data_IF_979672512030
#
_entry.id   IF_979672512030
#
_cell.length_a   1.000
_cell.length_b   1.000
_cell.length_c   1.000
_cell.angle_alpha   90.00
_cell.angle_beta   90.00
_cell.angle_gamma   90.00
#
_symmetry.space_group_name_H-M   'P 1'
#
loop_
_entity.id
_entity.type
_entity.pdbx_description
1 polymer ?
#
# COMPACT_ATOMS: atom_id res chain seq x y z
N UNK A 1 -13.55 26.31 -35.35
CA UNK A 1 -15.00 25.86 -34.32
C UNK A 1 -14.85 24.14 -34.79
N UNK A 2 -14.42 23.39 -33.94
CA UNK A 2 -14.97 21.93 -33.84
C UNK A 2 -16.05 21.85 -32.92
N UNK A 3 -17.12 21.25 -33.54
CA UNK A 3 -18.20 20.89 -33.41
C UNK A 3 -18.75 19.23 -32.37
N UNK A 4 -18.78 19.76 -31.13
CA UNK A 4 -18.96 18.65 -29.76
C UNK A 4 -19.82 17.90 -30.47
N UNK A 5 -19.42 16.69 -30.32
CA UNK A 5 -20.14 15.26 -30.79
C UNK A 5 -21.47 15.37 -29.88
N UNK A 6 -22.62 15.51 -30.30
CA UNK A 6 -24.50 14.48 -29.85
C UNK A 6 -23.95 13.42 -29.14
N UNK A 7 -24.39 13.88 -27.76
CA UNK A 7 -24.50 12.38 -27.13
C UNK A 7 -25.95 11.53 -27.93
N UNK A 8 -24.93 10.10 -28.38
CA UNK A 8 -25.74 9.66 -28.64
C UNK A 8 -27.24 8.89 -27.43
N UNK A 9 -28.69 9.23 -27.59
CA UNK A 9 -29.54 8.39 -26.60
C UNK A 9 -29.09 7.12 -27.14
N UNK A 10 -28.67 6.38 -26.39
CA UNK A 10 -28.73 4.93 -25.97
C UNK A 10 -30.59 4.74 -25.63
N UNK A 11 -31.68 4.28 -26.32
CA UNK A 11 -32.95 4.06 -26.01
C UNK A 11 -32.79 2.30 -25.73
N UNK A 12 -32.59 2.06 -24.81
CA UNK A 12 -33.12 0.50 -24.30
C UNK A 12 -34.68 0.35 -24.56
N UNK A 13 -34.98 -0.18 -25.54
CA UNK A 13 -36.45 -0.82 -25.81
C UNK A 13 -36.28 -2.15 -24.63
N UNK A 14 -36.81 -2.21 -24.24
CA UNK A 14 -37.67 -3.06 -23.06
C UNK A 14 -38.55 -3.43 -24.22
N UNK A 15 -38.39 -4.94 -24.12
CA UNK A 15 -39.52 -5.60 -24.91
C UNK A 15 -40.28 -5.92 -23.64
N UNK A 16 -41.37 -5.76 -24.16
CA UNK A 16 -42.74 -5.89 -23.46
C UNK A 16 -43.44 -7.22 -23.80
N UNK A 17 -42.43 -8.12 -22.77
CA UNK A 17 -42.87 -9.85 -22.95
C UNK A 17 -43.59 -10.00 -21.59
N UNK A 18 -45.06 -9.62 -21.95
CA UNK A 18 -45.59 -10.17 -20.95
C UNK A 18 -45.89 -11.85 -20.87
N UNK A 19 -44.64 -12.15 -20.30
CA UNK A 19 -44.49 -13.79 -19.62
C UNK A 19 -44.08 -13.75 -18.22
N UNK A 20 -45.16 -13.57 -17.28
CA UNK A 20 -44.62 -14.04 -15.59
C UNK A 20 -43.59 -14.47 -15.69
N UNK A 21 -42.89 -14.65 -15.70
CA UNK A 21 -41.17 -15.69 -15.74
C UNK A 21 -41.58 -16.01 -14.26
N UNK A 22 -42.78 -17.12 -13.87
CA UNK A 22 -42.69 -18.03 -12.45
C UNK A 22 -40.77 -18.53 -12.33
N UNK A 23 -40.01 -17.46 -11.26
CA UNK A 23 -38.46 -18.52 -11.35
C UNK A 23 -38.97 -20.15 -11.20
N UNK A 24 -38.71 -20.73 -11.86
CA UNK A 24 -38.29 -22.30 -11.65
C UNK A 24 -37.90 -22.08 -10.28
N UNK A 25 -38.36 -23.18 -9.77
CA UNK A 25 -38.24 -23.18 -7.83
C UNK A 25 -36.67 -24.01 -8.37
N UNK A 26 -35.68 -23.61 -8.04
CA UNK A 26 -34.05 -23.92 -8.37
C UNK A 26 -34.34 -25.03 -7.06
N UNK A 27 -34.53 -26.37 -7.92
CA UNK A 27 -34.23 -27.48 -6.92
C UNK A 27 -32.88 -27.87 -6.58
N UNK A 28 -32.77 -27.25 -5.79
CA UNK A 28 -31.05 -27.75 -4.79
C UNK A 28 -30.44 -26.76 -3.34
N UNK A 29 -30.09 -27.37 -2.83
CA UNK A 29 -29.59 -26.55 -1.66
C UNK A 29 -28.77 -25.21 -2.18
N UNK A 30 -29.02 -24.36 -1.29
CA UNK A 30 -28.07 -23.19 -1.55
C UNK A 30 -26.65 -23.04 -0.63
N UNK A 31 -25.56 -23.55 -1.39
CA UNK A 31 -24.16 -23.30 -0.75
C UNK A 31 -23.67 -22.24 -0.82
N UNK A 32 -22.60 -22.48 0.43
CA UNK A 32 -21.72 -21.09 0.54
C UNK A 32 -20.32 -22.08 0.61
N UNK A 33 -19.17 -21.25 0.14
CA UNK A 33 -17.98 -21.42 0.43
C UNK A 33 -17.10 -20.31 1.21
N UNK A 34 -16.49 -21.77 1.78
CA UNK A 34 -16.22 -20.94 3.34
C UNK A 34 -14.52 -20.87 3.13
N UNK A 35 -13.35 -19.89 3.64
CA UNK A 35 -12.11 -20.26 4.15
C UNK A 35 -11.93 -20.53 5.31
N UNK A 36 -11.41 -21.63 5.78
CA UNK A 36 -11.24 -22.45 6.97
C UNK A 36 -9.72 -21.37 7.65
N UNK A 37 -9.20 -20.16 7.11
CA UNK A 37 -8.04 -19.74 7.70
C UNK A 37 -8.36 -17.86 7.03
N UNK A 38 -7.03 -17.59 7.17
CA UNK A 38 -7.12 -16.09 6.69
C UNK A 38 -6.96 -15.61 5.06
N UNK A 39 -7.46 -15.25 4.11
CA UNK A 39 -7.61 -14.72 3.62
C UNK A 39 -6.43 -13.88 2.71
N UNK A 40 -5.81 -13.40 3.26
CA UNK A 40 -4.28 -13.01 2.99
C UNK A 40 -3.55 -13.35 3.86
N UNK A 41 -2.63 -14.42 2.77
CA UNK A 41 -0.92 -15.29 3.11
C UNK A 41 0.12 -14.06 2.92
N UNK A 42 0.78 -13.81 3.97
CA UNK A 42 2.32 -12.92 3.67
C UNK A 42 3.08 -13.85 3.78
N UNK A 43 4.42 -14.19 2.86
CA UNK A 43 5.45 -15.13 2.47
C UNK A 43 6.63 -14.47 1.98
N UNK A 44 7.67 -14.88 2.57
CA UNK A 44 9.03 -14.81 2.99
C UNK A 44 10.13 -15.36 1.82
N UNK A 45 10.06 -16.86 2.16
CA UNK A 45 11.02 -17.74 1.73
C UNK A 45 10.76 -19.45 1.77
N UNK A 46 8.86 -18.94 2.24
CA UNK A 46 8.49 -20.39 1.76
C UNK A 46 7.96 -20.85 0.62
N UNK A 47 8.24 -21.68 -0.05
CA UNK A 47 7.72 -22.12 -1.41
C UNK A 47 6.59 -23.15 -1.88
N UNK A 48 5.99 -23.45 -0.76
CA UNK A 48 4.61 -23.98 -0.19
C UNK A 48 3.95 -23.65 0.24
N UNK A 49 2.45 -23.17 0.44
CA UNK A 49 1.85 -22.41 0.42
C UNK A 49 -0.07 -23.13 0.36
N UNK A 50 -0.98 -23.39 1.74
CA UNK A 50 -1.95 -23.66 1.06
C UNK A 50 -3.22 -22.80 1.60
N UNK A 51 -4.30 -23.08 1.09
CA UNK A 51 -5.70 -22.42 1.10
C UNK A 51 -6.80 -24.01 1.63
N UNK A 52 -7.27 -23.81 2.95
CA UNK A 52 -8.27 -24.82 3.09
C UNK A 52 -9.81 -24.02 2.86
N UNK A 53 -10.57 -24.65 1.93
CA UNK A 53 -12.06 -24.21 2.20
C UNK A 53 -12.87 -25.49 1.99
N UNK A 54 -13.97 -25.14 2.56
CA UNK A 54 -14.97 -26.35 2.68
C UNK A 54 -16.67 -25.42 2.14
N UNK A 55 -17.46 -26.53 1.37
CA UNK A 55 -19.19 -26.15 1.71
C UNK A 55 -19.15 -26.01 3.23
N UNK A 56 -20.36 -24.94 2.52
CA UNK A 56 -21.39 -24.65 3.98
C UNK A 56 -22.73 -24.66 3.87
N UNK A 57 -23.75 -25.11 5.05
CA UNK A 57 -25.33 -24.76 4.27
C UNK A 57 -26.27 -24.83 5.52
N UNK A 58 -27.46 -24.00 5.46
CA UNK A 58 -28.09 -23.37 6.53
C UNK A 58 -28.61 -24.45 7.06
N UNK A 59 -29.02 -25.65 6.39
CA UNK A 59 -29.78 -26.96 7.10
C UNK A 59 -29.25 -28.12 6.35
N UNK A 60 -29.17 -28.84 7.35
CA UNK A 60 -28.99 -30.21 6.44
C UNK A 60 -29.34 -30.91 5.42
N UNK A 61 -28.36 -31.36 4.40
CA UNK A 61 -28.98 -31.44 3.07
C UNK A 61 -29.59 -33.10 3.11
N UNK A 62 -30.65 -32.80 2.36
CA UNK A 62 -31.54 -34.17 2.29
C UNK A 62 -30.86 -35.31 1.29
N UNK A 63 -29.79 -34.91 0.42
CA UNK A 63 -29.13 -35.73 -0.49
C UNK A 63 -27.94 -35.33 -0.62
N UNK A 64 -27.14 -35.81 -1.08
CA UNK A 64 -25.58 -35.92 -1.26
C UNK A 64 -25.70 -34.35 -2.57
N UNK A 65 -24.50 -33.05 -2.22
CA UNK A 65 -24.71 -32.03 -3.03
C UNK A 65 -23.42 -31.74 -3.59
N UNK A 66 -23.44 -31.87 -4.71
CA UNK A 66 -21.90 -31.42 -5.63
C UNK A 66 -21.52 -30.42 -6.09
N UNK A 67 -21.03 -30.01 -5.78
CA UNK A 67 -20.10 -28.31 -6.49
C UNK A 67 -18.72 -28.96 -7.39
N UNK A 68 -18.12 -27.68 -7.98
CA UNK A 68 -16.96 -27.88 -8.81
C UNK A 68 -16.08 -26.66 -8.63
N UNK A 69 -14.99 -26.50 -7.82
CA UNK A 69 -14.47 -25.57 -6.99
C UNK A 69 -13.34 -25.15 -8.54
N UNK A 70 -13.32 -24.02 -8.71
CA UNK A 70 -11.91 -23.88 -9.89
C UNK A 70 -11.86 -22.44 -9.66
N UNK A 71 -10.68 -22.00 -10.21
CA UNK A 71 -9.77 -20.76 -10.16
C UNK A 71 -10.10 -19.50 -11.53
N UNK A 72 -10.28 -18.97 -10.94
CA UNK A 72 -11.54 -18.15 -11.96
C UNK A 72 -10.65 -16.60 -12.07
N UNK A 73 -9.99 -16.78 -13.18
CA UNK A 73 -8.98 -15.93 -13.59
C UNK A 73 -9.30 -14.49 -14.64
N UNK A 74 -11.14 -14.25 -14.84
CA UNK A 74 -12.07 -13.59 -15.55
C UNK A 74 -12.07 -12.42 -14.34
N UNK A 75 -11.98 -13.01 -12.88
CA UNK A 75 -13.03 -12.10 -11.92
C UNK A 75 -11.41 -10.86 -11.62
N UNK A 76 -10.43 -10.50 -12.01
CA UNK A 76 -9.41 -10.23 -11.75
C UNK A 76 -9.47 -8.39 -11.76
N UNK A 77 -10.14 -8.34 -12.69
CA UNK A 77 -10.86 -6.72 -12.92
C UNK A 77 -11.54 -6.11 -11.95
N UNK A 78 -12.76 -7.05 -12.29
CA UNK A 78 -13.37 -6.86 -10.86
C UNK A 78 -13.45 -6.69 -9.66
N UNK A 79 -12.30 -7.22 -8.80
CA UNK A 79 -11.79 -7.04 -7.73
C UNK A 79 -10.80 -5.86 -7.90
N UNK A 80 -10.16 -5.74 -8.79
CA UNK A 80 -9.19 -4.42 -8.62
C UNK A 80 -9.98 -3.28 -8.65
N UNK A 81 -11.54 -3.09 -9.37
CA UNK A 81 -12.09 -1.67 -9.21
C UNK A 81 -13.07 -1.47 -8.26
N UNK A 82 -13.30 -2.89 -7.36
CA UNK A 82 -13.66 -2.67 -6.16
C UNK A 82 -12.90 -2.28 -5.04
N UNK A 83 -11.54 -2.53 -5.05
CA UNK A 83 -10.21 -2.43 -4.01
C UNK A 83 -9.37 -1.47 -4.41
N UNK A 84 -9.68 -0.70 -5.72
CA UNK A 84 -8.91 0.26 -6.33
C UNK A 84 -7.71 1.15 -5.36
N UNK A 85 -8.21 1.22 -4.28
CA UNK A 85 -7.62 2.30 -2.99
C UNK A 85 -6.47 1.57 -2.63
N UNK A 86 -6.53 0.22 -2.37
CA UNK A 86 -5.53 -0.80 -2.06
C UNK A 86 -4.66 -0.93 -2.81
N UNK A 87 -4.01 -0.69 -4.22
CA UNK A 87 -3.35 -1.07 -4.91
C UNK A 87 -4.13 -2.41 -5.84
N UNK A 88 -3.19 -2.10 -6.97
CA UNK A 88 -3.60 -3.69 -8.15
C UNK A 88 -2.77 -4.89 -7.47
N UNK A 89 -3.52 -5.72 -7.29
CA UNK A 89 -3.48 -7.27 -7.69
C UNK A 89 -3.05 -7.55 -9.16
N UNK A 90 -2.39 -8.54 -8.90
CA UNK A 90 -2.03 -9.69 -10.30
C UNK A 90 -2.45 -10.74 -9.99
N UNK A 91 -2.80 -11.82 -11.07
CA UNK A 91 -3.24 -13.22 -10.73
C UNK A 91 -2.26 -13.88 -10.47
N UNK A 92 -2.55 -14.79 -9.49
CA UNK A 92 -1.66 -15.85 -8.88
C UNK A 92 -1.29 -16.85 -9.90
N UNK A 93 -0.22 -17.42 -10.42
CA UNK A 93 0.10 -17.79 -11.84
C UNK A 93 -0.48 -19.21 -12.03
N UNK A 94 -1.62 -19.86 -12.74
CA UNK A 94 -2.39 -20.81 -12.68
C UNK A 94 -1.73 -21.89 -12.79
N UNK A 95 -0.42 -22.40 -13.25
CA UNK A 95 0.53 -23.55 -13.16
C UNK A 95 1.06 -23.64 -12.01
N UNK A 96 1.00 -23.00 -10.94
CA UNK A 96 1.33 -22.85 -9.49
C UNK A 96 0.08 -23.08 -8.50
N UNK A 97 -1.00 -23.15 -9.25
CA UNK A 97 -2.39 -23.47 -8.42
C UNK A 97 -2.88 -24.93 -8.35
N UNK A 98 -2.61 -25.39 -7.40
CA UNK A 98 -2.99 -27.13 -7.20
C UNK A 98 -4.34 -27.20 -6.43
N UNK A 99 -6.05 -27.37 -7.33
CA UNK A 99 -7.08 -27.77 -6.74
C UNK A 99 -6.95 -29.39 -6.68
N UNK A 100 -7.02 -30.34 -5.66
CA UNK A 100 -7.61 -31.50 -5.94
C UNK A 100 -8.89 -32.03 -6.41
N UNK A 101 -8.68 -33.76 -6.44
CA UNK A 101 -9.83 -33.78 -7.03
C UNK A 101 -10.58 -33.18 -8.61
N UNK A 102 -9.67 -32.72 -9.39
CA UNK A 102 -10.39 -31.82 -10.41
C UNK A 102 -11.37 -30.64 -10.07
N UNK A 103 -10.97 -30.33 -8.34
CA UNK A 103 -12.34 -29.17 -7.75
C UNK A 103 -13.75 -29.83 -7.72
N UNK A 104 -13.68 -31.29 -7.41
CA UNK A 104 -14.94 -31.96 -6.91
C UNK A 104 -15.14 -31.74 -5.79
N UNK A 105 -16.09 -31.18 -5.36
CA UNK A 105 -16.82 -30.48 -3.47
C UNK A 105 -17.73 -31.44 -3.47
N UNK A 106 -17.93 -32.83 -2.41
CA UNK A 106 -19.21 -32.84 -2.33
C UNK A 106 -19.48 -32.78 -0.72
N UNK A 107 -20.83 -32.31 -0.41
CA UNK A 107 -21.40 -32.44 0.52
C UNK A 107 -22.23 -33.19 0.74
N UNK A 108 -22.30 -34.81 1.80
CA UNK A 108 -22.92 -35.78 2.43
C UNK A 108 -24.24 -35.48 2.39
N UNK A 109 -24.93 -36.27 2.36
CA UNK A 109 -27.02 -35.94 2.72
C UNK A 109 -26.49 -35.90 4.32
N UNK A 110 -27.21 -35.39 4.94
CA UNK A 110 -27.70 -35.21 6.41
C UNK A 110 -26.43 -34.13 7.39
N UNK A 111 -25.16 -33.79 6.17
CA UNK A 111 -24.23 -33.11 6.45
C UNK A 111 -24.46 -31.14 6.23
N UNK A 112 -23.99 -30.81 7.00
CA UNK A 112 -24.07 -29.09 7.02
C UNK A 112 -23.01 -28.14 6.06
N UNK A 113 -21.94 -29.72 6.46
CA UNK A 113 -20.44 -28.64 6.37
C UNK A 113 -19.97 -29.99 5.26
N UNK A 114 -19.18 -29.66 4.15
CA UNK A 114 -18.18 -30.88 3.41
C UNK A 114 -16.75 -30.89 4.25
N UNK A 115 -16.34 -31.94 3.65
CA UNK A 115 -14.88 -32.04 4.26
C UNK A 115 -14.01 -30.78 4.11
N UNK A 116 -12.96 -31.00 4.46
CA UNK A 116 -12.36 -29.70 3.93
C UNK A 116 -11.38 -30.50 2.69
N UNK A 117 -11.19 -28.84 1.63
CA UNK A 117 -10.76 -28.94 0.42
C UNK A 117 -9.46 -28.18 0.50
N UNK A 118 -8.15 -28.29 0.73
CA UNK A 118 -6.95 -28.09 0.42
C UNK A 118 -6.40 -27.79 -1.15
N UNK A 119 -6.23 -26.36 -1.15
CA UNK A 119 -5.61 -25.76 -2.43
C UNK A 119 -4.01 -25.66 -2.22
N UNK A 120 -3.38 -26.12 -2.70
CA UNK A 120 -1.76 -26.43 -2.69
C UNK A 120 -1.63 -25.05 -3.66
N UNK A 121 -0.47 -24.00 -3.05
CA UNK A 121 0.18 -22.75 -3.75
C UNK A 121 1.76 -23.17 -4.16
N UNK A 122 2.77 -23.12 -5.11
CA UNK A 122 3.70 -23.09 -5.52
C UNK A 122 4.06 -21.99 -5.41
N UNK A 123 5.16 -20.89 -4.12
CA UNK A 123 5.33 -19.89 -3.87
C UNK A 123 6.27 -19.61 -4.16
N UNK A 124 7.62 -20.58 -5.60
CA UNK A 124 8.79 -20.25 -5.77
C UNK A 124 9.01 -19.03 -6.81
N UNK A 125 9.35 -18.40 -7.12
CA UNK A 125 9.79 -17.14 -8.19
C UNK A 125 8.77 -15.90 -7.94
N UNK A 126 7.35 -16.05 -6.87
CA UNK A 126 6.90 -14.98 -7.03
C UNK A 126 7.60 -13.83 -6.77
N UNK A 127 7.47 -12.81 -7.18
CA UNK A 127 8.01 -11.30 -7.19
C UNK A 127 7.27 -10.55 -6.08
N UNK A 128 8.33 -9.92 -5.16
CA UNK A 128 7.01 -8.59 -4.77
C UNK A 128 6.88 -7.40 -5.16
N UNK A 129 6.09 -6.56 -4.72
CA UNK A 129 5.29 -5.53 -5.18
C UNK A 129 3.59 -5.76 -5.65
N UNK A 130 3.19 -6.03 -6.62
CA UNK A 130 1.37 -6.46 -6.20
C UNK A 130 1.51 -7.79 -5.69
N UNK A 131 0.29 -7.62 -5.06
CA UNK A 131 -0.22 -8.53 -4.17
C UNK A 131 -0.68 -9.89 -5.15
N UNK A 132 -0.74 -10.56 -5.22
CA UNK A 132 -1.64 -12.36 -6.18
C UNK A 132 -2.70 -12.65 -5.33
N UNK A 133 -3.75 -12.36 -6.46
CA UNK A 133 -5.06 -12.55 -5.99
C UNK A 133 -5.27 -14.17 -6.80
N UNK A 134 -5.34 -15.26 -5.97
CA UNK A 134 -6.15 -16.46 -6.14
C UNK A 134 -7.45 -16.48 -5.89
N UNK A 135 -8.64 -15.82 -6.76
CA UNK A 135 -9.92 -16.13 -6.82
C UNK A 135 -10.35 -17.49 -6.93
N UNK A 136 -10.87 -17.94 -5.79
CA UNK A 136 -11.55 -19.36 -5.96
C UNK A 136 -13.54 -19.15 -6.02
N UNK A 137 -14.03 -20.30 -7.03
CA UNK A 137 -15.11 -19.75 -7.12
C UNK A 137 -15.47 -21.21 -7.03
N UNK A 138 -17.20 -21.68 -7.08
CA UNK A 138 -18.14 -22.35 -6.95
C UNK A 138 -18.77 -22.55 -7.95
N UNK A 139 -18.57 -23.76 -9.51
CA UNK A 139 -19.71 -24.20 -9.95
C UNK A 139 -20.64 -25.15 -9.52
N UNK A 140 -22.20 -25.03 -9.28
CA UNK A 140 -22.88 -25.96 -9.33
C UNK A 140 -22.72 -27.03 -10.33
N UNK A 141 -23.10 -28.36 -9.64
CA UNK A 141 -23.12 -29.76 -10.39
C UNK A 141 -24.19 -30.26 -10.26
N UNK A 142 -24.44 -31.08 -8.99
CA UNK A 142 -25.51 -31.69 -8.79
C UNK A 142 -26.53 -31.26 -7.31
N UNK A 143 -27.49 -31.41 -7.41
CA UNK A 143 -28.44 -30.55 -6.42
C UNK A 143 -27.69 -29.27 -5.63
N UNK A 144 -27.78 -28.55 -6.25
CA UNK A 144 -26.40 -27.44 -5.53
C UNK A 144 -26.89 -26.30 -6.17
N UNK A 145 -27.83 -25.15 -5.33
CA UNK A 145 -27.75 -23.64 -5.74
C UNK A 145 -26.67 -22.83 -5.35
N UNK A 146 -25.67 -21.86 -6.48
CA UNK A 146 -24.63 -21.30 -6.09
C UNK A 146 -25.29 -19.85 -6.03
N UNK A 147 -24.70 -19.04 -5.11
CA UNK A 147 -25.60 -17.63 -5.28
C UNK A 147 -24.06 -16.68 -5.18
N UNK A 148 -24.31 -15.80 -6.19
CA UNK A 148 -23.32 -14.98 -6.69
C UNK A 148 -22.16 -14.72 -5.20
N UNK A 149 -23.02 -14.03 -4.00
CA UNK A 149 -22.32 -13.35 -3.41
C UNK A 149 -21.68 -14.25 -2.14
N UNK A 150 -21.87 -15.91 -2.53
CA UNK A 150 -21.75 -16.45 -1.41
C UNK A 150 -20.94 -17.89 -1.89
N UNK A 151 -20.14 -17.62 -3.09
CA UNK A 151 -19.77 -18.65 -3.80
C UNK A 151 -18.17 -18.42 -4.42
N UNK A 152 -17.56 -17.38 -3.58
CA UNK A 152 -16.41 -17.14 -3.84
C UNK A 152 -15.77 -16.84 -2.50
N UNK A 153 -14.35 -17.03 -2.48
CA UNK A 153 -13.10 -16.77 -1.77
C UNK A 153 -12.03 -16.29 -2.43
N UNK A 154 -11.55 -15.08 -2.16
CA UNK A 154 -10.62 -14.47 -2.82
C UNK A 154 -9.17 -14.46 -1.73
N UNK A 155 -8.22 -15.20 -2.24
CA UNK A 155 -6.84 -15.25 -0.88
C UNK A 155 -5.58 -14.34 -1.46
N UNK A 156 -5.48 -13.38 -1.18
CA UNK A 156 -4.03 -12.41 -1.50
C UNK A 156 -2.81 -12.96 -0.80
N UNK A 157 -1.98 -13.29 -1.62
CA UNK A 157 -0.70 -13.80 -1.61
C UNK A 157 0.62 -12.69 -1.42
N UNK A 158 1.02 -11.87 -0.44
CA UNK A 158 2.01 -11.28 -0.57
C UNK A 158 3.26 -11.71 -0.14
N UNK A 159 4.32 -11.11 -0.93
CA UNK A 159 5.29 -12.02 -1.09
C UNK A 159 6.26 -10.70 -0.86
N UNK A 160 6.83 -11.01 0.48
CA UNK A 160 7.48 -10.21 1.46
C UNK A 160 9.38 -10.21 1.21
N UNK A 161 10.16 -9.13 1.42
CA UNK A 161 11.25 -9.46 1.43
C UNK A 161 11.46 -9.97 2.67
N UNK A 162 12.62 -10.90 2.06
CA UNK A 162 13.30 -12.02 2.85
C UNK A 162 14.63 -11.19 3.65
N UNK A 163 15.06 -10.09 2.95
CA UNK A 163 16.59 -9.42 3.70
C UNK A 163 16.46 -9.04 4.84
N UNK A 164 17.61 -9.53 6.17
CA UNK A 164 17.63 -9.13 7.02
C UNK A 164 18.21 -7.10 7.43
N UNK A 165 18.63 -7.22 5.91
CA UNK A 165 19.68 -5.80 6.16
C UNK A 165 19.00 -5.39 4.74
N UNK A 166 18.66 -3.61 4.92
CA UNK A 166 17.67 -2.91 4.10
C UNK A 166 18.68 -2.12 3.59
N UNK A 167 18.94 -1.70 2.07
CA UNK A 167 19.47 -0.76 1.47
C UNK A 167 18.99 0.29 0.88
N UNK A 168 18.53 1.45 1.56
CA UNK A 168 18.26 2.60 1.03
C UNK A 168 19.26 3.29 0.14
N UNK A 169 18.54 3.94 -0.93
CA UNK A 169 19.47 4.95 -1.33
C UNK A 169 18.63 6.19 -1.93
N UNK A 170 19.68 7.25 -1.63
CA UNK A 170 19.71 8.86 -2.13
C UNK A 170 19.75 9.03 -3.57
N UNK A 171 18.72 9.19 -4.75
CA UNK A 171 18.86 9.29 -5.56
C UNK A 171 19.04 10.62 -5.64
N UNK A 172 20.24 11.16 -6.10
CA UNK A 172 19.85 12.97 -6.79
C UNK A 172 19.15 12.90 -7.73
N UNK A 173 18.62 13.34 -8.06
CA UNK A 173 16.96 13.39 -9.35
C UNK A 173 17.41 14.26 -10.50
N UNK A 174 18.26 15.55 -10.02
CA UNK A 174 19.11 16.32 -11.57
C UNK A 174 19.78 15.88 -12.35
N UNK A 175 20.61 14.74 -11.63
CA UNK A 175 21.88 13.89 -12.55
C UNK A 175 20.97 12.62 -12.66
N UNK A 176 20.27 11.77 -12.25
CA UNK A 176 20.47 10.36 -12.05
C UNK A 176 18.91 9.69 -11.97
N UNK A 177 18.60 8.80 -12.84
CA UNK A 177 17.06 8.00 -13.05
C UNK A 177 16.89 7.05 -12.26
N UNK A 178 15.93 7.60 -11.00
CA UNK A 178 15.52 6.30 -10.19
C UNK A 178 15.34 5.29 -10.76
N UNK A 179 14.80 4.88 -11.87
CA UNK A 179 15.05 3.25 -12.61
C UNK A 179 16.11 2.55 -12.24
N UNK A 180 17.37 3.19 -12.45
CA UNK A 180 18.42 2.61 -12.19
C UNK A 180 18.74 1.95 -11.19
N UNK A 181 17.47 1.92 -9.92
CA UNK A 181 17.47 1.26 -9.47
C UNK A 181 17.40 -0.05 -9.17
N UNK A 182 16.29 -0.44 -10.03
CA UNK A 182 16.19 -1.84 -10.86
C UNK A 182 17.14 -2.71 -11.21
N UNK A 183 18.23 -1.98 -11.76
CA UNK A 183 19.20 -2.97 -12.45
C UNK A 183 19.63 -4.07 -11.26
N UNK A 184 19.68 -3.24 -10.14
CA UNK A 184 20.57 -4.00 -8.99
C UNK A 184 19.81 -4.84 -8.51
N UNK A 185 20.20 -6.27 -8.75
CA UNK A 185 19.55 -7.61 -8.21
C UNK A 185 20.26 -8.35 -6.78
N UNK A 186 20.06 -8.86 -5.79
CA UNK A 186 20.83 -10.41 -5.62
C UNK A 186 20.59 -11.28 -6.57
N UNK A 187 21.76 -12.71 -5.99
CA UNK A 187 21.48 -13.84 -7.56
C UNK A 187 20.64 -14.64 -7.16
N UNK A 188 19.33 -14.37 -6.39
CA UNK A 188 18.32 -15.04 -6.02
C UNK A 188 17.07 -13.62 -6.52
N UNK A 189 17.29 -12.86 -7.59
CA UNK A 189 15.98 -11.63 -7.97
C UNK A 189 15.50 -11.07 -7.19
N UNK A 190 16.26 -11.07 -5.73
CA UNK A 190 15.63 -9.90 -4.72
C UNK A 190 15.74 -8.31 -5.53
N UNK A 191 15.14 -7.52 -4.80
CA UNK A 191 16.32 -6.35 -5.25
C UNK A 191 16.98 -6.01 -4.33
N UNK A 192 18.26 -5.35 -4.75
CA UNK A 192 19.26 -4.72 -4.15
C UNK A 192 18.91 -3.95 -3.05
N UNK A 193 18.25 -2.59 -3.38
CA UNK A 193 17.75 -1.67 -2.95
C UNK A 193 16.51 -2.10 -1.86
N UNK A 194 15.82 -1.52 -1.19
CA UNK A 194 14.33 -1.77 -0.38
C UNK A 194 13.91 -0.46 -0.49
N UNK A 195 14.60 0.59 -0.82
CA UNK A 195 13.91 2.07 -0.48
C UNK A 195 14.69 2.88 -2.33
N UNK A 196 14.38 4.00 -2.34
CA UNK A 196 14.77 4.73 -3.35
C UNK A 196 14.07 6.26 -2.30
N UNK A 197 15.09 7.09 -2.41
CA UNK A 197 14.51 8.57 -1.91
C UNK A 197 15.00 9.06 -2.96
N UNK A 198 13.89 10.09 -3.61
CA UNK A 198 13.73 11.00 -4.59
C UNK A 198 14.50 12.23 -3.91
N UNK A 199 15.74 13.07 -4.10
CA UNK A 199 16.22 14.02 -3.55
C UNK A 199 16.64 14.98 -4.40
N UNK A 200 15.91 16.04 -4.30
CA UNK A 200 14.55 16.53 -3.42
C UNK A 200 13.97 17.29 -3.87
N UNK A 201 12.53 17.27 -3.40
CA UNK A 201 11.35 18.11 -2.85
C UNK A 201 12.03 19.27 -1.79
N UNK A 202 11.22 20.56 -2.10
CA UNK A 202 11.86 21.10 -0.88
C UNK A 202 10.30 22.01 -0.13
N UNK A 203 10.90 22.89 0.72
CA UNK A 203 9.70 23.19 2.14
C UNK A 203 9.95 24.62 1.59
N UNK A 204 9.13 25.94 0.96
CA UNK A 204 9.12 27.10 0.59
C UNK A 204 8.30 27.92 1.41
N UNK A 205 8.55 29.05 1.18
CA UNK A 205 7.43 29.90 1.82
C UNK A 205 6.75 31.07 1.04
N UNK A 206 5.51 31.31 0.54
CA UNK A 206 5.27 32.21 -0.46
C UNK A 206 4.71 33.16 0.49
N UNK A 207 5.99 34.18 0.52
CA UNK A 207 5.19 35.60 1.64
C UNK A 207 3.69 36.37 1.18
N UNK A 208 3.69 36.42 -0.33
CA UNK A 208 2.70 37.22 -1.09
C UNK A 208 0.84 36.48 -0.53
N UNK A 209 1.24 35.39 -0.45
CA UNK A 209 0.25 34.74 -0.10
C UNK A 209 0.03 34.00 1.69
N UNK A 210 0.97 34.20 2.60
CA UNK A 210 1.55 33.91 3.73
C UNK A 210 1.09 32.27 3.35
N UNK A 211 1.89 31.29 2.87
CA UNK A 211 1.76 29.78 3.19
C UNK A 211 2.81 29.41 2.72
N UNK A 212 3.22 28.91 3.51
CA UNK A 212 4.27 27.49 3.42
C UNK A 212 3.53 26.45 2.80
N UNK A 213 4.61 25.80 1.53
CA UNK A 213 3.67 24.71 0.45
C UNK A 213 5.22 23.91 -0.38
N UNK A 214 4.40 23.21 -0.21
CA UNK A 214 5.53 21.75 -1.14
C UNK A 214 5.93 22.11 -2.17
N UNK A 215 7.68 22.42 -2.88
CA UNK A 215 7.97 22.94 -3.86
C UNK A 215 8.93 22.22 -4.51
N UNK A 216 8.43 21.55 -5.99
CA UNK A 216 9.61 21.06 -6.70
C UNK A 216 10.20 21.14 -7.50
N UNK A 217 11.58 21.29 -7.68
CA UNK A 217 12.04 21.64 -8.65
C UNK A 217 11.60 21.18 -9.89
N UNK A 218 11.98 21.29 -11.45
CA UNK A 218 11.67 20.60 -12.07
C UNK A 218 11.37 19.37 -12.73
N UNK A 219 12.66 18.87 -12.29
CA UNK A 219 13.48 17.22 -12.23
C UNK A 219 12.38 16.47 -11.18
N UNK A 220 12.32 16.70 -10.03
CA UNK A 220 11.41 15.99 -9.11
C UNK A 220 9.73 16.03 -9.79
N UNK A 221 9.10 17.75 -10.11
CA UNK A 221 8.27 17.38 -10.38
C UNK A 221 7.79 16.41 -11.88
N UNK A 222 8.64 16.24 -12.85
CA UNK A 222 8.64 15.36 -13.67
C UNK A 222 8.23 13.96 -13.53
N UNK A 223 9.20 13.90 -12.38
CA UNK A 223 9.71 12.28 -12.27
C UNK A 223 7.82 11.93 -11.37
N UNK A 224 7.16 12.91 -10.72
CA UNK A 224 6.13 12.50 -10.07
C UNK A 224 4.89 12.51 -11.14
N UNK A 225 4.88 13.87 -12.02
CA UNK A 225 4.19 13.86 -13.21
C UNK A 225 3.60 12.31 -13.84
N UNK A 226 4.97 11.84 -14.35
CA UNK A 226 5.23 10.64 -15.10
C UNK A 226 5.50 9.66 -13.84
N UNK A 227 4.78 9.38 -13.02
CA UNK A 227 4.86 8.24 -11.76
C UNK A 227 4.64 7.23 -12.44
N UNK A 228 3.40 6.82 -13.11
CA UNK A 228 3.60 5.55 -13.86
C UNK A 228 4.77 4.28 -14.26
N UNK A 229 5.27 5.95 -15.14
CA UNK A 229 7.01 5.76 -15.63
C UNK A 229 7.85 5.38 -14.74
N UNK A 230 8.08 6.15 -14.23
CA UNK A 230 9.39 6.47 -13.56
C UNK A 230 9.17 5.64 -12.36
N UNK A 231 8.40 5.81 -11.48
CA UNK A 231 8.04 5.67 -9.92
C UNK A 231 7.42 4.09 -9.17
N UNK A 232 6.27 4.04 -10.01
CA UNK A 232 5.69 2.82 -10.23
C UNK A 232 6.12 1.28 -10.27
N UNK A 233 6.87 1.30 -11.60
CA UNK A 233 8.05 0.24 -12.13
C UNK A 233 9.01 -0.18 -10.62
N UNK A 234 9.43 0.31 -9.96
CA UNK A 234 10.19 0.63 -8.48
C UNK A 234 9.29 -0.27 -7.73
N UNK A 235 7.89 0.53 -7.19
CA UNK A 235 7.19 -0.37 -6.34
C UNK A 235 6.49 -1.76 -6.58
N UNK A 236 5.87 -2.13 -8.12
CA UNK A 236 6.20 -2.82 -8.48
C UNK A 236 7.15 -4.32 -8.10
N UNK A 237 7.83 -3.86 -8.33
CA UNK A 237 9.19 -4.60 -8.41
C UNK A 237 9.81 -4.54 -6.56
N UNK A 238 9.08 -4.20 -5.73
CA UNK A 238 8.77 -3.97 -3.52
C UNK A 238 10.41 -3.27 -3.35
N UNK A 239 10.47 -1.80 -4.43
CA UNK A 239 11.60 -1.40 -4.08
C UNK A 239 10.29 -0.20 -3.83
N UNK A 240 10.29 0.69 -2.34
CA UNK A 240 9.36 1.96 -1.82
C UNK A 240 10.25 2.76 -2.58
N UNK A 241 9.10 4.10 -2.47
CA UNK A 241 9.50 5.32 -2.69
C UNK A 241 9.35 6.22 -2.19
N UNK A 242 9.91 7.03 -1.90
CA UNK A 242 9.79 8.11 -0.80
C UNK A 242 10.35 9.43 -1.18
N UNK A 243 9.36 10.53 -0.82
CA UNK A 243 10.19 11.95 -1.27
C UNK A 243 10.73 12.53 -0.36
N UNK A 244 12.21 12.89 -0.44
CA UNK A 244 12.99 13.51 0.18
C UNK A 244 12.87 14.80 0.37
N UNK A 245 13.20 15.69 1.47
CA UNK A 245 12.12 16.44 2.06
C UNK A 245 13.21 17.94 2.36
N UNK A 246 13.63 18.62 2.11
CA UNK A 246 14.38 19.57 2.07
C UNK A 246 14.49 21.14 1.71
N UNK A 247 15.16 21.96 2.98
CA UNK A 247 14.83 23.11 2.69
C UNK A 247 15.09 24.21 1.52
N UNK A 248 15.13 25.09 1.06
CA UNK A 248 15.40 26.26 -0.04
C UNK A 248 15.75 27.37 -0.08
N UNK A 249 16.90 28.28 1.10
CA UNK A 249 17.62 29.19 1.43
C UNK A 249 16.27 30.19 1.74
N UNK A 250 15.02 29.87 2.03
CA UNK A 250 13.97 30.71 2.64
C UNK A 250 13.64 30.35 4.64
N UNK A 251 12.67 31.16 4.42
CA UNK A 251 12.32 31.13 6.00
C UNK A 251 11.87 29.85 6.05
N UNK A 252 10.78 29.17 5.21
CA UNK A 252 10.38 27.91 5.84
C UNK A 252 11.27 26.93 6.17
N UNK A 253 11.43 25.99 7.27
CA UNK A 253 12.92 24.92 7.28
C UNK A 253 11.85 23.53 7.96
N UNK A 254 12.20 22.42 7.70
CA UNK A 254 11.62 21.47 8.67
C UNK A 254 11.59 21.59 10.05
N UNK A 255 12.44 21.90 10.37
CA UNK A 255 12.75 22.10 12.02
C UNK A 255 12.37 24.08 12.53
N UNK A 256 11.46 24.39 11.64
CA UNK A 256 11.36 25.59 12.34
C UNK A 256 9.44 26.11 12.31
N UNK A 257 8.89 25.10 11.91
CA UNK A 257 7.55 24.98 11.86
C UNK A 257 6.59 25.63 13.33
N UNK A 258 5.70 25.88 13.11
CA UNK A 258 5.00 25.81 14.51
C UNK A 258 3.88 24.55 15.02
N UNK A 259 3.63 24.11 15.69
CA UNK A 259 2.58 23.29 15.48
C UNK A 259 1.62 23.36 14.72
N UNK A 260 0.56 24.21 14.35
CA UNK A 260 0.08 24.98 13.71
C UNK A 260 0.24 24.61 12.26
N UNK A 261 1.84 25.40 11.91
CA UNK A 261 2.25 25.17 10.99
C UNK A 261 2.90 23.53 10.03
N UNK A 262 3.19 23.17 11.19
CA UNK A 262 3.16 21.74 11.04
C UNK A 262 2.18 20.76 10.46
N UNK A 263 0.70 21.13 11.16
CA UNK A 263 0.13 20.29 10.96
C UNK A 263 -0.66 20.49 9.00
N UNK A 264 -0.44 22.09 8.75
CA UNK A 264 -1.36 22.15 7.55
C UNK A 264 -0.24 21.51 6.61
N UNK A 265 1.35 21.54 6.53
CA UNK A 265 2.01 21.45 5.47
C UNK A 265 1.87 19.96 5.51
N UNK A 266 2.05 19.23 6.86
CA UNK A 266 2.10 17.48 6.79
C UNK A 266 0.91 17.30 5.82
N UNK A 267 -0.24 17.97 5.62
CA UNK A 267 -1.44 17.27 4.97
C UNK A 267 -1.38 17.44 3.81
N UNK A 268 -0.64 18.58 3.36
CA UNK A 268 -0.45 19.06 1.70
C UNK A 268 0.68 17.90 1.33
N UNK A 269 1.92 17.47 2.01
CA UNK A 269 2.82 16.33 1.51
C UNK A 269 2.49 15.07 1.87
N UNK A 270 1.29 14.74 2.66
CA UNK A 270 0.56 13.48 2.44
C UNK A 270 -0.75 13.26 1.09
N UNK A 271 -1.13 14.26 1.15
CA UNK A 271 -2.00 14.81 -0.33
C UNK A 271 -1.00 14.19 -1.40
N UNK A 272 -0.10 14.80 -1.54
CA UNK A 272 1.26 14.93 -2.49
C UNK A 272 1.36 13.35 -3.04
N UNK A 273 1.81 12.82 -1.85
CA UNK A 273 2.28 10.88 -1.19
C UNK A 273 1.04 10.57 -2.32
N UNK A 274 -0.09 10.24 -1.89
CA UNK A 274 -1.63 10.06 -2.37
C UNK A 274 -1.66 10.09 -3.74
N UNK A 275 -1.41 11.44 -3.81
CA UNK A 275 -1.75 11.36 -5.78
C UNK A 275 -0.67 10.43 -6.40
N UNK A 276 0.34 10.50 -6.15
CA UNK A 276 1.57 10.18 -6.97
C UNK A 276 2.09 9.02 -6.27
N UNK A 277 1.43 8.21 -5.71
CA UNK A 277 1.15 7.00 -4.91
C UNK A 277 2.65 6.98 -4.23
N UNK A 278 2.99 7.42 -3.49
CA UNK A 278 4.50 7.49 -2.50
C UNK A 278 4.23 6.10 -1.48
N UNK A 279 5.64 5.91 -0.87
CA UNK A 279 5.46 5.19 0.45
C UNK A 279 5.80 6.07 1.57
N UNK A 280 6.21 7.36 1.29
CA UNK A 280 6.49 7.68 2.89
C UNK A 280 7.58 8.87 2.44
N UNK A 281 8.05 9.53 3.55
CA UNK A 281 8.93 10.71 3.32
C UNK A 281 10.44 10.77 4.00
N UNK A 282 11.39 11.43 3.57
CA UNK A 282 12.82 11.68 3.87
C UNK A 282 12.76 12.51 4.32
N UNK A 283 13.58 12.94 5.82
CA UNK A 283 13.37 14.91 6.10
C UNK A 283 15.04 14.75 6.58
N UNK A 284 15.61 15.90 5.36
CA UNK A 284 16.96 16.32 5.58
C UNK A 284 16.88 17.75 6.05
N UNK A 285 17.50 17.93 7.19
CA UNK A 285 17.33 19.61 7.91
C UNK A 285 18.58 20.40 7.59
N UNK A 286 18.45 20.84 6.00
CA UNK A 286 19.31 22.01 5.25
C UNK A 286 18.42 23.36 4.97
N UNK A 287 19.43 24.42 4.30
CA UNK A 287 19.09 25.75 3.88
C UNK A 287 17.84 26.25 4.28
N UNK A 288 17.95 25.94 5.79
CA UNK A 288 16.64 26.92 6.09
C UNK A 288 17.31 28.78 6.31
N UNK A 289 16.59 29.41 6.39
CA UNK A 289 16.88 31.20 7.17
C UNK A 289 16.12 31.36 8.13
N UNK A 290 16.54 32.17 9.10
CA UNK A 290 15.46 32.48 10.49
C UNK A 290 14.24 32.95 9.85
N UNK A 291 13.14 32.63 10.41
CA UNK A 291 11.92 32.70 9.96
C UNK A 291 11.63 33.78 10.72
N UNK A 292 10.41 34.96 10.81
CA UNK A 292 9.53 35.64 11.27
C UNK A 292 8.81 35.01 12.38
N UNK A 293 9.11 34.92 13.76
CA UNK A 293 8.43 34.08 14.80
C UNK A 293 7.48 35.02 14.47
N UNK A 294 6.84 36.37 14.66
CA UNK A 294 5.77 37.03 14.29
C UNK A 294 4.91 36.18 13.61
N UNK A 295 4.63 35.57 12.68
CA UNK A 295 3.82 34.25 11.62
C UNK A 295 3.78 33.41 12.49
N UNK A 296 2.47 32.82 12.48
CA UNK A 296 1.59 31.90 12.81
C UNK A 296 2.29 30.60 12.44
N UNK A 297 2.92 30.43 11.03
CA UNK A 297 3.58 29.05 10.19
C UNK A 297 4.87 29.07 11.27
N UNK A 298 5.56 29.59 12.15
CA UNK A 298 7.05 29.69 12.47
C UNK A 298 6.98 29.84 13.83
N UNK A 299 8.10 28.95 14.08
CA UNK A 299 8.65 28.84 15.76
C UNK A 299 9.80 28.68 15.39
N UNK A 300 10.87 28.89 16.72
CA UNK A 300 12.62 28.80 16.83
C UNK A 300 12.60 27.52 16.48
N UNK A 301 13.72 27.12 15.25
CA UNK A 301 14.31 26.37 14.93
C UNK A 301 14.95 25.11 15.90
N UNK A 302 14.63 24.11 16.28
CA UNK A 302 14.46 23.13 16.82
C UNK A 302 14.65 22.02 16.28
N UNK A 303 15.26 20.65 17.24
CA UNK A 303 14.51 19.29 17.12
C UNK A 303 13.31 18.94 17.90
N UNK A 304 12.70 19.86 18.54
CA UNK A 304 11.46 19.57 19.31
C UNK A 304 10.37 20.00 17.48
N UNK A 305 10.72 21.33 17.24
CA UNK A 305 9.65 21.66 15.87
C UNK A 305 9.75 20.51 14.61
N UNK A 306 10.90 19.62 14.62
CA UNK A 306 11.11 18.72 13.32
C UNK A 306 10.84 17.38 14.22
N UNK A 307 10.76 16.83 15.05
CA UNK A 307 9.87 15.88 16.08
C UNK A 307 8.17 16.15 15.94
N UNK A 308 7.64 17.25 16.30
CA UNK A 308 6.45 17.50 16.17
C UNK A 308 6.16 17.10 14.29
N UNK A 309 6.98 17.81 12.97
CA UNK A 309 6.73 17.40 11.79
C UNK A 309 6.72 16.37 11.25
N UNK A 310 7.53 15.51 11.69
CA UNK A 310 7.69 13.81 11.65
C UNK A 310 5.80 13.47 12.43
N UNK A 311 5.93 14.06 13.62
CA UNK A 311 4.34 13.48 13.89
C UNK A 311 3.19 13.57 13.42
N UNK A 312 3.21 14.94 12.26
CA UNK A 312 2.24 15.39 11.84
C UNK A 312 2.04 14.62 10.71
N UNK A 313 3.49 14.52 9.69
CA UNK A 313 3.20 13.28 8.90
C UNK A 313 3.03 12.08 8.52
N UNK A 314 3.43 11.74 9.98
CA UNK A 314 2.76 10.01 10.22
C UNK A 314 1.14 10.41 10.14
N UNK A 315 1.04 11.02 11.22
CA UNK A 315 -0.59 11.53 11.32
C UNK A 315 -1.30 11.61 10.19
N UNK A 316 -1.20 12.38 9.42
CA UNK A 316 -1.61 13.42 8.11
C UNK A 316 -1.45 12.10 6.93
N UNK A 317 -0.06 11.39 6.69
CA UNK A 317 -0.08 10.26 5.68
C UNK A 317 -1.27 9.26 5.93
N UNK A 318 -0.93 8.47 7.44
CA UNK A 318 -1.89 7.33 8.20
C UNK A 318 -3.53 8.37 7.60
N UNK A 319 -3.67 8.76 8.19
CA UNK A 319 -5.13 9.40 7.37
C UNK A 319 -5.54 9.64 6.03
N UNK A 320 -4.52 9.74 4.97
CA UNK A 320 -5.04 10.04 3.64
C UNK A 320 -4.13 9.10 3.11
N UNK A 321 -3.27 8.02 2.93
CA UNK A 321 -2.86 7.05 2.27
C UNK A 321 -3.53 5.94 2.61
N UNK A 322 -3.99 4.82 2.13
CA UNK A 322 -4.98 3.70 1.97
C UNK A 322 -4.07 2.52 1.68
N UNK A 323 -2.49 2.79 1.68
CA UNK A 323 -1.64 2.06 2.19
C UNK A 323 -0.35 2.46 2.76
N UNK A 324 0.48 1.70 3.58
CA UNK A 324 1.23 1.66 4.46
C UNK A 324 2.47 2.62 4.27
N UNK A 325 2.71 3.75 4.71
CA UNK A 325 3.40 5.19 4.87
C UNK A 325 4.19 4.89 5.69
N UNK A 326 5.76 5.69 5.26
CA UNK A 326 6.96 5.41 6.61
C UNK A 326 7.34 7.06 6.57
N UNK A 327 7.75 7.42 7.25
CA UNK A 327 8.78 8.78 7.85
C UNK A 327 9.86 8.65 8.44
N UNK A 328 11.12 9.22 7.78
CA UNK A 328 12.34 9.14 8.51
C UNK A 328 13.22 10.01 8.06
N UNK A 329 14.22 10.46 8.75
CA UNK A 329 15.24 11.29 9.00
C UNK A 329 16.75 11.19 8.22
N UNK A 330 16.75 11.92 8.20
CA UNK A 330 18.59 12.06 7.47
C UNK A 330 19.10 12.65 9.16
N UNK A 331 20.08 12.14 9.62
CA UNK A 331 20.34 12.84 11.20
C UNK A 331 21.74 13.52 10.69
N UNK A 332 21.01 15.02 10.34
CA UNK A 332 21.27 16.23 9.61
C UNK A 332 20.31 17.34 10.52
N UNK A 333 21.75 18.49 10.55
CA UNK A 333 20.95 19.73 11.55
C UNK A 333 19.83 19.52 12.50
N UNK A 334 19.34 20.03 13.33
CA UNK A 334 18.41 19.75 14.28
C UNK A 334 17.95 18.64 14.04
N UNK A 335 17.65 17.46 13.39
CA UNK A 335 17.43 16.21 12.80
C UNK A 335 18.76 15.48 13.42
N UNK A 336 19.47 15.24 13.68
CA UNK A 336 20.67 14.78 14.21
C UNK A 336 20.37 14.11 15.51
N UNK A 337 19.88 14.91 16.73
CA UNK A 337 18.88 13.87 17.74
C UNK A 337 17.61 14.33 17.75
N UNK A 338 16.86 13.90 17.86
CA UNK A 338 15.28 13.81 18.41
C UNK A 338 14.76 13.88 19.33
N UNK A 339 13.59 14.58 20.26
CA UNK A 339 13.59 14.25 21.11
C UNK A 339 12.77 12.60 21.26
N UNK A 340 12.60 11.93 22.18
CA UNK A 340 11.74 10.67 22.32
C UNK A 340 11.31 10.25 22.46
N UNK A 341 10.33 11.53 22.17
CA UNK A 341 8.54 11.64 22.61
C UNK A 341 8.24 13.26 21.84
N UNK A 342 6.71 12.66 21.84
CA UNK A 342 6.26 14.19 20.82
C UNK A 342 4.85 14.12 21.76
N UNK A 343 4.05 14.99 21.80
CA UNK A 343 3.14 15.32 22.57
C UNK A 343 1.72 15.41 21.51
N UNK A 344 0.56 14.98 21.60
CA UNK A 344 -0.20 14.50 21.10
C UNK A 344 -0.80 15.50 21.29
N UNK A 345 -1.39 16.86 20.22
CA UNK A 345 -2.17 18.05 20.44
C UNK A 345 -4.02 17.88 21.36
N UNK A 346 -4.29 16.77 20.35
CA UNK A 346 -5.72 16.66 21.02
C UNK A 346 -5.94 16.19 22.15
N UNK A 347 -4.97 14.95 22.13
CA UNK A 347 -5.50 14.03 23.34
C UNK A 347 -4.35 13.84 24.47
N UNK A 348 -3.62 15.02 24.37
CA UNK A 348 -2.19 15.29 25.43
C UNK A 348 -1.46 14.29 25.73
N UNK A 349 -1.48 13.11 24.91
CA UNK A 349 -0.59 12.09 25.59
C UNK A 349 0.96 12.09 24.74
N UNK A 350 1.39 11.17 25.65
CA UNK A 350 2.93 11.60 25.14
C UNK A 350 3.24 10.37 24.11
N UNK A 351 3.86 10.27 23.03
CA UNK A 351 3.94 9.73 21.69
C UNK A 351 5.20 9.30 21.40
N UNK A 352 5.86 8.21 21.89
CA UNK A 352 7.20 7.15 21.48
C UNK A 352 7.78 7.09 20.44
N UNK A 353 8.88 7.90 20.24
CA UNK A 353 9.37 8.10 18.89
C UNK A 353 9.23 6.86 17.88
N UNK A 354 9.11 5.54 18.24
CA UNK A 354 8.84 4.63 17.58
C UNK A 354 7.57 4.40 16.62
N UNK A 355 6.62 5.49 17.53
CA UNK A 355 4.98 5.68 16.46
C UNK A 355 5.01 6.75 15.45
N UNK A 356 5.88 7.26 15.32
CA UNK A 356 6.37 8.90 14.24
C UNK A 356 7.10 8.62 13.39
N UNK A 357 8.48 8.12 13.98
CA UNK A 357 9.63 7.80 13.09
C UNK A 357 10.20 6.08 12.91
N UNK A 358 10.20 5.99 11.83
CA UNK A 358 9.48 4.64 11.00
C UNK A 358 11.00 3.86 10.98
N UNK A 359 12.17 5.05 10.06
CA UNK A 359 13.79 4.72 10.52
C UNK A 359 14.59 6.12 10.39
N UNK A 360 15.69 5.67 11.43
CA UNK A 360 16.67 7.36 11.14
C UNK A 360 17.87 6.79 10.44
N UNK A 361 18.17 7.61 9.51
CA UNK A 361 19.63 7.57 8.58
C UNK A 361 20.90 8.08 8.62
N UNK A 362 21.72 7.52 9.08
CA UNK A 362 23.24 8.43 9.78
C UNK A 362 23.69 9.49 8.68
N UNK A 363 24.36 10.48 9.55
CA UNK A 363 25.03 11.54 8.45
C UNK A 363 26.15 10.68 7.77
N UNK A 364 26.58 11.14 6.73
CA UNK A 364 27.73 10.63 6.34
C UNK A 364 28.98 9.93 6.71
N UNK A 365 29.47 8.15 6.17
CA UNK A 365 30.45 8.08 6.97
C UNK A 365 30.06 8.04 8.51
N UNK A 366 28.93 7.98 8.96
CA UNK A 366 28.43 7.75 10.31
C UNK A 366 27.42 6.57 10.62
N UNK A 367 27.27 6.10 11.71
CA UNK A 367 26.02 5.27 12.34
C UNK A 367 25.15 5.53 13.54
N UNK A 368 24.07 5.41 13.40
CA UNK A 368 23.40 5.65 14.56
C UNK A 368 23.21 4.40 15.43
N UNK A 369 22.87 4.64 16.81
CA UNK A 369 22.40 4.06 17.70
C UNK A 369 20.86 3.94 17.94
N UNK A 370 20.42 3.08 18.53
CA UNK A 370 19.46 2.41 19.21
C UNK A 370 18.96 3.80 20.32
N UNK A 371 17.73 4.78 20.09
CA UNK A 371 17.43 5.69 21.12
C UNK A 371 15.63 5.63 21.67
N UNK A 372 15.27 6.01 22.67
CA UNK A 372 14.04 6.23 22.92
C UNK A 372 13.94 4.98 23.09
N UNK A 373 12.65 4.37 22.23
CA UNK A 373 12.18 3.32 22.16
C UNK A 373 12.67 2.50 20.35
N UNK A 374 13.39 3.24 19.71
CA UNK A 374 13.61 2.67 18.44
C UNK A 374 14.44 1.63 18.47
N UNK A 375 14.20 0.80 17.97
CA UNK A 375 15.10 -0.66 17.31
C UNK A 375 16.09 -0.47 17.06
N UNK A 376 16.95 -1.20 16.70
CA UNK A 376 18.24 -1.56 16.12
C UNK A 376 18.46 -1.19 14.14
N UNK A 377 17.01 -1.68 14.02
CA UNK A 377 16.42 -1.85 12.69
C UNK A 377 16.02 -0.96 12.38
N UNK A 378 15.64 0.17 12.95
CA UNK A 378 14.99 1.36 12.47
C UNK A 378 16.39 2.55 12.70
N UNK A 379 17.69 2.20 12.95
CA UNK A 379 18.90 2.66 13.08
C UNK A 379 19.78 2.48 12.24
N UNK A 380 20.17 3.43 10.83
CA UNK A 380 20.98 3.15 9.95
C UNK A 380 22.45 3.52 9.93
N UNK A 381 23.03 2.97 9.41
CA UNK A 381 24.75 3.06 8.80
C UNK A 381 24.62 3.93 7.70
N UNK A 382 25.25 4.77 7.44
CA UNK A 382 25.74 5.68 5.76
C UNK A 382 27.32 5.37 5.47
#
# INVERSE_FOLDING_TARGET
EAGLAQPVAINVVQAAGTGEVTPEPSEGVAVKLVSMGETTIATKTETELSVKVKLSVTAAAASDVEVKLFYDEGYLREYNYAHKEQGEAILYPKEKVTIPADGKIVLKAGQTESEEVEVKLDATGLSMGSPYLLPLYLKAVENAVVKQAECRVNVLVKKQNPKQIKNVVYFEVNDCNPLNALEYELADGTPFFDAVILFAANINYNRAEDVVYLANNPNVQALLDDSEIYLQPLRKKGIKVYLGLLGNHDAAGLCQLSDWGAQQWAQEVAEACKTYKLDGVNLDDEYSSSPDLSNKWFAPRSAAAGARLCYELKKALKATCPWETEVSTFAYGQLYTLPTSVKDLETNEDQPISKWLDFHVANYGGTTSPYGDLTKAQCSGM
#
